data_IF_223242661545
#
_entry.id   IF_223242661545
#
_cell.length_a   1.000
_cell.length_b   1.000
_cell.length_c   1.000
_cell.angle_alpha   90.00
_cell.angle_beta   90.00
_cell.angle_gamma   90.00
#
_symmetry.space_group_name_H-M   'P 1'
#
loop_
_entity.id
_entity.type
_entity.pdbx_description
1 polymer ?
#
# COMPACT_ATOMS: atom_id res chain seq x y z
N UNK A 1 -6.10 5.57 -11.14
CA UNK A 1 -4.87 6.09 -10.21
C UNK A 1 -3.63 5.05 -10.56
N UNK A 2 -2.88 6.03 -10.69
CA UNK A 2 -1.11 4.95 -10.76
C UNK A 2 -0.88 4.19 -9.40
N UNK A 3 -0.77 2.72 -10.16
CA UNK A 3 -0.68 1.85 -8.31
C UNK A 3 1.31 1.33 -8.71
N UNK A 4 2.15 2.66 -7.57
CA UNK A 4 3.28 1.78 -7.68
C UNK A 4 3.52 0.43 -6.67
N UNK A 5 3.72 -0.57 -7.14
CA UNK A 5 3.91 -1.90 -6.53
C UNK A 5 5.14 -2.18 -5.66
N UNK A 6 6.39 -1.87 -6.44
CA UNK A 6 7.70 -1.89 -5.62
C UNK A 6 8.49 -0.81 -5.58
N UNK A 7 8.71 -0.25 -4.59
CA UNK A 7 9.90 1.07 -4.86
C UNK A 7 11.18 0.64 -5.15
N UNK A 8 11.91 -0.86 -4.86
CA UNK A 8 13.27 -1.02 -5.29
C UNK A 8 13.42 -1.30 -6.96
N UNK A 9 12.29 -1.16 -7.58
CA UNK A 9 12.13 -0.87 -8.96
C UNK A 9 11.54 0.00 -9.46
N UNK A 10 10.90 1.29 -8.60
CA UNK A 10 9.96 2.26 -9.16
C UNK A 10 9.49 2.02 -10.55
N UNK A 11 9.00 1.24 -10.90
CA UNK A 11 8.60 0.62 -12.10
C UNK A 11 7.15 0.63 -12.23
N UNK A 12 5.90 1.04 -12.99
CA UNK A 12 4.95 1.16 -13.46
C UNK A 12 4.22 -0.48 -14.09
N UNK A 13 4.56 -1.37 -12.95
CA UNK A 13 4.68 -2.84 -13.90
C UNK A 13 2.96 -2.64 -13.43
N UNK A 14 1.89 -2.87 -14.25
CA UNK A 14 1.43 -3.89 -14.68
C UNK A 14 2.16 -4.74 -15.89
N UNK A 15 1.55 -5.94 -15.77
CA UNK A 15 2.47 -7.35 -16.05
C UNK A 15 3.24 -7.11 -17.09
N UNK A 16 3.17 -6.06 -18.01
CA UNK A 16 3.46 -5.17 -19.76
C UNK A 16 3.84 -3.89 -19.56
N UNK A 17 4.14 -3.10 -18.65
CA UNK A 17 4.83 -2.02 -18.78
C UNK A 17 6.41 -1.85 -19.47
N UNK A 18 6.14 -1.03 -20.51
CA UNK A 18 7.38 -0.60 -21.38
C UNK A 18 7.28 0.72 -20.97
N UNK A 19 9.10 1.18 -21.26
CA UNK A 19 9.01 2.46 -21.40
C UNK A 19 8.40 3.49 -22.66
N UNK A 20 7.81 2.90 -23.29
CA UNK A 20 6.52 3.40 -24.36
C UNK A 20 5.39 4.21 -23.69
N UNK A 21 4.94 3.23 -22.76
CA UNK A 21 3.90 3.76 -22.22
C UNK A 21 3.78 4.83 -21.07
N UNK A 22 5.29 4.90 -20.33
CA UNK A 22 5.52 6.36 -19.57
C UNK A 22 5.21 7.31 -20.45
N UNK A 23 6.44 7.33 -21.67
CA UNK A 23 6.28 8.13 -23.18
C UNK A 23 5.07 8.67 -23.61
N UNK A 24 3.85 7.77 -23.74
CA UNK A 24 2.61 7.97 -24.22
C UNK A 24 2.37 8.68 -23.14
N UNK A 25 1.85 8.39 -21.83
CA UNK A 25 1.46 8.98 -20.54
C UNK A 25 1.70 10.35 -20.48
N UNK A 26 3.18 10.78 -20.63
CA UNK A 26 3.37 11.97 -20.61
C UNK A 26 3.40 12.53 -21.55
N UNK A 27 2.72 12.03 -22.78
CA UNK A 27 2.64 12.98 -24.25
C UNK A 27 1.13 13.56 -24.35
N UNK A 28 0.11 12.28 -23.07
CA UNK A 28 -1.07 12.73 -22.95
C UNK A 28 -1.22 14.28 -21.59
N UNK A 29 -0.29 13.96 -20.89
CA UNK A 29 -0.46 15.20 -19.71
C UNK A 29 0.62 16.35 -20.08
N UNK A 30 2.09 16.38 -20.51
CA UNK A 30 3.01 17.22 -20.73
C UNK A 30 2.23 18.52 -21.44
N UNK A 31 1.70 18.22 -22.50
CA UNK A 31 1.02 19.50 -22.98
C UNK A 31 0.03 20.07 -23.03
N UNK A 32 -0.13 19.32 -21.87
CA UNK A 32 -1.84 19.76 -21.56
C UNK A 32 -1.56 21.62 -20.27
N UNK A 33 -2.23 22.42 -20.81
CA UNK A 33 -2.44 24.09 -20.11
C UNK A 33 -3.36 23.74 -18.74
N UNK A 34 -4.28 22.79 -18.68
CA UNK A 34 -5.23 22.78 -17.71
C UNK A 34 -4.75 21.68 -16.66
N UNK A 35 -5.63 21.88 -15.62
CA UNK A 35 -5.46 21.14 -14.10
C UNK A 35 -4.88 20.02 -14.79
N UNK A 36 -5.79 18.92 -15.38
CA UNK A 36 -5.23 17.71 -15.49
C UNK A 36 -3.42 17.68 -15.91
N UNK A 37 -3.29 18.68 -16.61
CA UNK A 37 -1.84 18.60 -17.68
C UNK A 37 -0.86 18.89 -16.24
N UNK A 38 -1.27 19.65 -15.01
CA UNK A 38 -0.17 20.38 -13.92
C UNK A 38 -0.11 18.84 -13.08
N UNK A 39 -1.43 18.51 -12.86
CA UNK A 39 -1.57 17.23 -12.28
C UNK A 39 -0.98 16.15 -12.77
N UNK A 40 -0.64 15.56 -13.78
CA UNK A 40 0.25 14.80 -14.56
C UNK A 40 1.67 14.77 -14.53
N UNK A 41 1.90 16.76 -14.33
CA UNK A 41 3.70 17.24 -14.74
C UNK A 41 4.07 16.82 -12.77
N UNK A 42 3.39 16.96 -12.15
CA UNK A 42 3.37 17.17 -10.57
C UNK A 42 3.55 15.78 -10.35
N UNK A 43 3.13 14.71 -10.60
CA UNK A 43 3.18 13.48 -10.59
C UNK A 43 4.43 12.70 -11.14
N UNK A 44 4.66 13.16 -12.05
CA UNK A 44 6.09 12.94 -12.86
C UNK A 44 7.60 13.22 -12.19
N UNK A 45 7.37 14.40 -11.68
CA UNK A 45 8.43 15.19 -10.87
C UNK A 45 8.18 14.22 -9.51
N UNK A 46 7.37 14.00 -8.93
CA UNK A 46 7.08 13.73 -7.81
C UNK A 46 7.88 11.84 -7.86
N UNK A 47 7.31 11.60 -8.83
CA UNK A 47 7.99 9.89 -9.10
C UNK A 47 9.50 10.23 -9.10
N UNK A 48 10.37 10.97 -10.09
CA UNK A 48 11.51 11.24 -10.09
C UNK A 48 12.68 11.87 -9.13
N UNK A 49 11.51 12.06 -8.15
CA UNK A 49 12.04 12.76 -6.93
C UNK A 49 12.43 12.05 -5.94
N UNK A 50 11.62 10.67 -6.03
CA UNK A 50 11.51 9.37 -5.32
C UNK A 50 12.36 8.79 -5.53
N UNK A 51 12.27 8.44 -7.13
CA UNK A 51 13.71 7.89 -7.54
C UNK A 51 14.83 8.09 -7.48
N UNK A 52 15.02 9.53 -7.34
CA UNK A 52 16.87 9.51 -7.02
C UNK A 52 17.15 9.81 -5.45
N UNK A 53 16.00 9.72 -4.77
CA UNK A 53 16.62 9.84 -3.11
C UNK A 53 16.82 8.24 -2.55
N UNK A 54 17.99 8.16 -2.50
CA UNK A 54 18.67 6.78 -2.00
C UNK A 54 18.07 6.06 -0.77
N UNK A 55 17.06 7.03 -0.20
CA UNK A 55 16.57 6.54 1.51
C UNK A 55 15.31 6.03 1.39
N UNK A 56 14.86 6.14 0.08
CA UNK A 56 13.98 5.05 -1.02
C UNK A 56 14.85 3.56 -0.64
N UNK A 57 15.92 2.90 -0.83
CA UNK A 57 16.28 1.69 -1.23
C UNK A 57 16.99 1.26 0.35
N UNK A 58 16.87 2.72 1.21
CA UNK A 58 17.67 2.18 2.25
C UNK A 58 17.02 0.77 3.25
N UNK A 59 17.92 0.04 3.74
CA UNK A 59 17.17 -0.77 4.94
C UNK A 59 16.51 0.00 5.96
N UNK A 60 15.69 -1.39 6.43
CA UNK A 60 14.59 -0.86 7.41
C UNK A 60 15.63 -0.47 8.66
N UNK A 61 15.10 0.56 9.63
CA UNK A 61 15.30 1.30 10.72
C UNK A 61 15.19 0.95 11.64
N UNK A 62 15.51 0.73 12.82
CA UNK A 62 15.61 0.59 14.53
C UNK A 62 15.52 -1.18 14.89
N UNK A 63 15.80 -1.83 13.85
CA UNK A 63 16.22 -3.24 14.34
C UNK A 63 14.34 -3.58 13.91
N UNK A 64 14.12 -3.11 12.57
CA UNK A 64 12.68 -3.81 12.47
C UNK A 64 12.80 -5.00 11.36
N UNK A 65 12.05 -6.15 11.26
CA UNK A 65 12.32 -7.26 10.80
C UNK A 65 10.48 -7.58 10.16
N UNK A 66 10.35 -7.15 8.92
CA UNK A 66 9.66 -7.25 7.89
C UNK A 66 8.99 -9.01 8.10
N UNK A 67 8.15 -9.58 7.73
CA UNK A 67 7.88 -10.83 7.45
C UNK A 67 8.06 -10.82 5.93
N UNK A 68 8.34 -12.04 5.44
CA UNK A 68 8.46 -12.41 4.13
C UNK A 68 7.07 -12.44 2.89
N UNK A 69 5.82 -11.48 3.35
CA UNK A 69 4.75 -11.58 3.05
C UNK A 69 4.50 -10.24 2.15
N UNK A 70 3.46 -9.95 1.28
CA UNK A 70 3.53 -9.02 0.34
C UNK A 70 2.84 -7.57 1.17
N UNK A 71 2.11 -7.68 1.79
CA UNK A 71 1.97 -6.98 3.02
C UNK A 71 3.26 -6.03 3.93
N UNK A 72 3.81 -7.02 4.19
CA UNK A 72 5.44 -6.63 4.54
C UNK A 72 6.33 -5.96 3.55
N UNK A 73 6.05 -6.50 2.55
CA UNK A 73 7.26 -5.69 1.58
C UNK A 73 6.54 -4.43 1.44
N UNK A 74 5.21 -4.32 1.16
CA UNK A 74 4.45 -2.81 1.22
C UNK A 74 4.88 -1.64 2.23
N UNK A 75 4.62 -2.50 3.16
CA UNK A 75 4.55 -1.41 4.43
C UNK A 75 5.95 -1.01 4.69
N UNK A 76 7.29 -1.97 3.97
CA UNK A 76 8.73 -1.58 4.32
C UNK A 76 8.76 -0.47 3.46
N UNK A 77 8.20 -0.37 2.29
CA UNK A 77 8.19 0.23 1.40
C UNK A 77 7.62 2.06 1.66
N UNK A 78 6.45 1.71 2.34
CA UNK A 78 5.61 2.86 3.06
C UNK A 78 6.29 3.81 3.87
N UNK A 79 7.21 3.10 4.83
CA UNK A 79 8.13 3.04 5.85
C UNK A 79 9.42 4.17 5.13
N UNK A 80 9.51 3.51 4.21
CA UNK A 80 10.79 3.79 3.39
C UNK A 80 11.03 5.28 3.02
N UNK A 81 9.96 5.33 1.84
CA UNK A 81 8.81 6.66 1.83
C UNK A 81 8.73 7.70 2.98
N UNK A 82 8.31 7.52 4.08
CA UNK A 82 8.19 8.33 4.99
C UNK A 82 9.09 8.83 5.71
N UNK A 83 10.17 8.51 5.81
CA UNK A 83 11.53 8.44 6.01
C UNK A 83 12.09 9.22 5.63
N UNK A 84 12.14 9.54 4.00
CA UNK A 84 12.79 10.24 3.12
C UNK A 84 12.35 11.48 3.27
N UNK A 85 11.49 12.05 4.05
CA UNK A 85 10.48 13.30 4.42
C UNK A 85 10.29 14.17 3.74
N UNK A 86 9.87 13.61 2.40
CA UNK A 86 9.71 14.27 0.96
C UNK A 86 8.34 15.04 0.87
N UNK A 87 7.91 15.27 2.37
CA UNK A 87 6.33 15.55 2.26
C UNK A 87 4.91 14.74 1.99
N UNK A 88 5.42 13.27 1.82
CA UNK A 88 3.66 12.34 1.43
C UNK A 88 3.28 12.53 2.53
N UNK A 89 2.04 13.08 2.10
CA UNK A 89 0.69 13.22 2.81
C UNK A 89 -0.04 11.92 2.97
N UNK A 90 0.01 10.99 2.18
CA UNK A 90 -1.16 10.13 1.91
C UNK A 90 -0.42 8.50 1.22
N UNK A 91 -0.19 7.68 2.33
CA UNK A 91 0.14 6.29 1.29
C UNK A 91 -1.05 5.31 1.41
N UNK A 92 -1.64 4.44 0.24
CA UNK A 92 -2.44 3.67 0.00
C UNK A 92 -1.57 2.51 0.48
N UNK A 93 -2.05 1.58 0.92
CA UNK A 93 -1.36 -0.09 0.55
C UNK A 93 -2.44 -1.04 0.57
N UNK A 94 -2.12 -1.84 -1.02
CA UNK A 94 -3.30 -3.11 -0.95
C UNK A 94 -2.90 -4.19 -0.02
N UNK A 95 -3.58 -4.74 1.30
CA UNK A 95 -3.32 -5.67 1.46
C UNK A 95 -3.90 -7.09 0.78
N UNK A 96 -3.88 -7.73 -0.17
CA UNK A 96 -3.65 -8.94 -0.65
C UNK A 96 -3.77 -10.24 -0.15
N UNK A 97 -4.76 -11.14 -0.17
CA UNK A 97 -4.78 -12.17 0.73
C UNK A 97 -6.20 -13.34 -0.04
N UNK A 98 -6.44 -13.83 1.16
CA UNK A 98 -7.64 -14.99 1.27
C UNK A 98 -8.89 -14.31 1.80
N UNK A 99 -8.71 -13.16 2.09
CA UNK A 99 -9.91 -12.22 3.25
C UNK A 99 -11.61 -12.88 2.19
N UNK A 100 -11.63 -12.94 1.11
CA UNK A 100 -12.89 -13.17 0.33
C UNK A 100 -13.37 -15.03 0.75
N UNK A 101 -14.22 -15.14 1.83
CA UNK A 101 -14.38 -16.03 2.27
C UNK A 101 -15.69 -16.45 2.77
N UNK A 102 -16.64 -17.46 2.50
CA UNK A 102 -18.21 -17.68 2.48
C UNK A 102 -17.83 -18.80 3.59
N UNK A 103 -16.97 -19.13 4.25
CA UNK A 103 -17.35 -20.33 5.32
C UNK A 103 -16.04 -20.34 6.08
N UNK A 104 -15.71 -20.56 7.47
CA UNK A 104 -14.45 -21.17 7.98
C UNK A 104 -13.59 -20.20 7.88
N UNK A 105 -13.94 -18.66 8.29
CA UNK A 105 -12.98 -17.48 7.64
C UNK A 105 -12.07 -17.67 8.63
N UNK A 106 -12.19 -17.74 10.24
CA UNK A 106 -10.93 -17.56 10.79
C UNK A 106 -9.90 -18.40 10.29
N UNK A 107 -10.21 -19.67 10.42
CA UNK A 107 -8.73 -20.31 9.97
C UNK A 107 -8.56 -20.29 8.19
N UNK A 108 -9.49 -19.88 7.47
CA UNK A 108 -8.62 -19.24 6.03
C UNK A 108 -7.72 -18.11 6.41
N UNK A 109 -8.25 -17.24 6.93
CA UNK A 109 -7.47 -15.82 7.26
C UNK A 109 -6.48 -15.41 8.33
N UNK A 110 -6.00 -16.78 9.23
CA UNK A 110 -5.17 -17.22 10.09
C UNK A 110 -3.82 -16.74 9.77
N UNK A 111 -3.40 -17.06 8.49
CA UNK A 111 -2.17 -17.07 7.99
C UNK A 111 -1.90 -15.29 7.75
N UNK A 112 -2.53 -14.53 6.85
CA UNK A 112 -3.21 -13.32 6.09
C UNK A 112 -3.27 -12.33 7.46
N UNK A 113 -3.74 -12.45 8.82
CA UNK A 113 -4.26 -11.85 10.04
C UNK A 113 -2.80 -11.78 10.60
N UNK A 114 -2.44 -13.13 10.60
CA UNK A 114 -0.80 -12.88 10.88
C UNK A 114 0.55 -12.16 10.80
N UNK A 115 -0.06 -11.99 9.12
CA UNK A 115 1.13 -11.78 8.28
C UNK A 115 1.11 -10.06 8.36
N UNK A 116 -0.08 -9.56 8.49
CA UNK A 116 -0.55 -8.07 8.66
C UNK A 116 -0.10 -8.01 9.84
N UNK A 117 -0.75 -8.31 11.15
CA UNK A 117 -0.11 -7.89 11.98
C UNK A 117 1.40 -7.80 12.65
N UNK A 118 2.07 -8.89 11.94
CA UNK A 118 3.51 -8.73 12.15
C UNK A 118 4.24 -7.58 11.47
N UNK A 119 3.71 -7.17 10.33
CA UNK A 119 4.10 -6.37 9.33
C UNK A 119 3.75 -5.11 9.68
N UNK A 120 2.57 -4.67 10.33
CA UNK A 120 1.96 -3.58 11.61
C UNK A 120 3.19 -3.60 12.53
N UNK A 121 3.51 -4.50 13.26
CA UNK A 121 4.69 -4.00 14.41
C UNK A 121 5.80 -3.60 13.57
N UNK A 122 6.48 -4.80 12.70
CA UNK A 122 7.57 -4.49 11.89
C UNK A 122 7.58 -2.90 11.36
N UNK A 123 6.50 -2.49 10.94
CA UNK A 123 6.66 -0.44 10.58
C UNK A 123 6.58 0.17 11.72
N UNK A 124 5.84 -0.11 12.48
CA UNK A 124 5.79 0.73 14.13
C UNK A 124 7.37 1.13 14.54
N UNK A 125 8.19 -0.17 14.60
CA UNK A 125 9.35 -0.37 14.95
C UNK A 125 10.09 0.41 13.80
N UNK A 126 10.04 0.62 12.60
CA UNK A 126 10.90 0.80 11.82
C UNK A 126 10.71 2.45 11.71
N UNK A 127 9.74 2.86 11.75
CA UNK A 127 9.59 4.64 11.93
C UNK A 127 10.23 4.97 13.11
N UNK A 128 9.99 4.34 14.35
CA UNK A 128 10.10 4.16 15.57
C UNK A 128 9.71 6.11 16.01
N UNK A 129 10.29 6.90 16.42
CA UNK A 129 9.95 8.61 16.83
C UNK A 129 8.81 8.74 15.29
N UNK A 130 9.04 8.26 14.06
CA UNK A 130 8.49 9.43 13.48
C UNK A 130 6.89 8.60 13.10
N UNK A 131 6.72 7.65 14.11
CA UNK A 131 5.37 7.34 14.08
C UNK A 131 4.38 8.44 14.39
N UNK A 132 4.93 9.06 15.82
CA UNK A 132 4.27 10.20 16.01
C UNK A 132 3.58 11.17 15.80
N UNK A 133 3.56 11.13 13.92
CA UNK A 133 3.85 11.94 13.09
C UNK A 133 2.66 11.14 11.69
N UNK A 134 2.21 9.91 12.02
CA UNK A 134 1.75 9.11 11.03
C UNK A 134 0.53 8.40 11.95
N UNK A 135 -0.94 8.63 11.15
CA UNK A 135 -1.87 7.78 11.25
C UNK A 135 -2.24 6.45 10.32
N UNK A 136 -2.37 5.61 11.11
CA UNK A 136 -1.92 4.27 10.62
C UNK A 136 -3.81 4.06 10.33
N UNK A 137 -4.62 3.69 8.94
CA UNK A 137 -6.19 3.59 9.09
C UNK A 137 -5.94 1.89 8.22
N UNK A 138 -5.96 1.11 8.66
CA UNK A 138 -6.49 -0.12 8.12
C UNK A 138 -8.08 -0.25 8.45
N UNK A 139 -8.74 -0.86 7.18
CA UNK A 139 -10.25 -0.83 6.39
C UNK A 139 -10.46 -1.89 5.40
N UNK A 140 -11.60 -2.60 5.36
CA UNK A 140 -11.86 -3.12 4.27
C UNK A 140 -12.98 -3.14 3.20
N UNK A 141 -12.88 -2.92 2.38
CA UNK A 141 -14.42 -2.83 0.65
C UNK A 141 -15.62 -3.63 1.55
N UNK A 142 -15.21 -4.06 1.73
CA UNK A 142 -16.97 -5.03 2.65
C UNK A 142 -16.55 -5.36 3.80
N UNK A 143 -18.03 -5.72 4.25
CA UNK A 143 -17.69 -6.70 5.53
C UNK A 143 -18.69 -7.54 5.16
N UNK A 144 -18.65 -8.63 6.62
CA UNK A 144 -20.00 -9.27 7.19
C UNK A 144 -21.81 -9.59 6.99
N UNK A 145 -22.11 -10.63 6.55
CA UNK A 145 -23.68 -10.52 7.36
C UNK A 145 -23.69 -10.89 8.49
N UNK A 146 -24.89 -10.49 9.53
CA UNK A 146 -24.53 -10.74 11.09
C UNK A 146 -25.87 -12.38 10.52
N UNK A 147 -26.24 -12.36 9.58
CA UNK A 147 -26.71 -14.13 9.39
C UNK A 147 -26.11 -15.09 9.20
N UNK A 148 -25.72 -16.12 9.43
CA UNK A 148 -25.26 -16.87 8.82
C UNK A 148 -25.88 -17.61 7.63
N UNK A 149 -24.68 -18.06 6.54
CA UNK A 149 -25.31 -18.69 5.37
C UNK A 149 -25.61 -19.70 5.42
N UNK A 150 -26.08 -20.43 4.28
CA UNK A 150 -26.23 -22.23 4.01
C UNK A 150 -25.04 -23.15 4.02
N UNK A 151 -23.81 -21.95 4.16
CA UNK A 151 -22.29 -23.14 4.10
C UNK A 151 -22.15 -23.13 5.73
N UNK A 152 -22.91 -22.68 6.99
CA UNK A 152 -22.76 -22.44 8.13
C UNK A 152 -21.40 -21.51 8.22
N UNK A 153 -20.76 -20.26 7.08
CA UNK A 153 -20.10 -19.04 7.74
C UNK A 153 -21.13 -17.91 7.10
N UNK A 154 -20.17 -16.76 6.65
CA UNK A 154 -21.53 -15.30 6.12
C UNK A 154 -20.93 -15.04 4.95
N UNK A 155 -22.11 -14.08 4.26
CA UNK A 155 -21.66 -13.71 2.94
C UNK A 155 -21.30 -12.12 3.58
N UNK A 156 -21.36 -11.76 2.07
CA UNK A 156 -20.52 -10.17 1.67
C UNK A 156 -21.84 -9.38 2.87
N UNK A 157 -21.47 -8.31 3.59
CA UNK A 157 -22.29 -7.49 4.27
C UNK A 157 -21.90 -6.30 4.31
N UNK A 158 -21.69 -5.56 5.27
CA UNK A 158 -21.66 -4.00 5.79
C UNK A 158 -20.88 -3.88 6.93
N UNK A 159 -21.09 -5.27 8.03
CA UNK A 159 -20.80 -5.28 9.10
C UNK A 159 -19.44 -5.67 9.18
N UNK A 160 -18.50 -4.38 9.46
CA UNK A 160 -17.04 -4.33 9.51
C UNK A 160 -16.29 -3.40 10.59
N UNK A 161 -15.23 -3.62 11.27
CA UNK A 161 -14.42 -2.89 12.25
C UNK A 161 -13.56 -2.09 10.99
N UNK A 162 -13.21 -1.05 11.68
CA UNK A 162 -11.81 -0.28 10.93
C UNK A 162 -11.14 0.39 12.43
N UNK A 163 -9.57 -0.55 11.89
CA UNK A 163 -8.45 0.18 12.89
C UNK A 163 -8.02 1.35 12.58
N UNK A 164 -7.46 2.41 13.39
CA UNK A 164 -7.10 3.59 13.36
C UNK A 164 -5.99 3.59 14.90
N UNK A 165 -4.46 3.52 14.54
CA UNK A 165 -3.97 3.69 15.07
C UNK A 165 -2.65 4.93 14.83
#
# INVERSE_FOLDING_TARGET
MLVAQNLSSFDLRARTWRPEAETLLRAMYEPRADAYGQVGRETFAAIAALARNPGITAPPANGAAYPNAAVGNALRQAAAIIRTGLGTRCIFVNVTGGFDTHANQLAANTNDYRALGAALAAFATDLGRQLDDVVVMVDTEFGRTSAVNGSAGTDHGSAHCMMVF
#
